data_IF_428699186434
#
_entry.id   IF_428699186434
#
_cell.length_a   1.000
_cell.length_b   1.000
_cell.length_c   1.000
_cell.angle_alpha   90.00
_cell.angle_beta   90.00
_cell.angle_gamma   90.00
#
_symmetry.space_group_name_H-M   'P 1'
#
loop_
_entity.id
_entity.type
_entity.pdbx_description
1 polymer ?
#
# COMPACT_ATOMS: atom_id res chain seq x y z
N UNK A 1 11.27 9.82 4.80
CA UNK A 1 11.61 9.44 3.28
C UNK A 1 10.46 8.39 2.79
N UNK A 2 10.44 8.71 1.72
CA UNK A 2 9.33 8.25 1.02
C UNK A 2 9.43 6.94 0.87
N UNK A 3 8.36 5.87 1.03
CA UNK A 3 8.12 4.68 0.57
C UNK A 3 6.75 4.65 -0.75
N UNK A 4 7.46 3.22 -1.37
CA UNK A 4 5.78 3.17 -2.43
C UNK A 4 5.30 1.99 -2.11
N UNK A 5 4.21 1.85 -1.51
CA UNK A 5 3.57 0.41 -0.75
C UNK A 5 2.43 -0.09 -1.66
N UNK A 6 2.98 -1.49 -2.18
CA UNK A 6 1.57 -1.57 -3.28
C UNK A 6 0.57 -3.11 -2.82
N UNK A 7 -0.16 -3.01 -3.13
CA UNK A 7 -1.18 -4.67 -3.27
C UNK A 7 -1.15 -4.58 -4.48
N UNK A 8 -0.71 -5.88 -5.27
CA UNK A 8 -0.80 -6.39 -6.44
C UNK A 8 -1.47 -7.03 -6.66
N UNK A 9 -2.15 -7.12 -7.64
CA UNK A 9 -3.31 -8.19 -8.32
C UNK A 9 -2.80 -8.71 -9.62
N UNK A 10 -3.89 -9.63 -10.26
CA UNK A 10 -3.96 -10.07 -11.28
C UNK A 10 -3.73 -9.00 -12.43
N UNK A 11 -4.71 -7.84 -12.76
CA UNK A 11 -4.89 -7.07 -13.69
C UNK A 11 -4.55 -5.54 -13.47
N UNK A 12 -4.38 -5.62 -11.85
CA UNK A 12 -4.40 -3.97 -11.53
C UNK A 12 -3.94 -4.03 -10.04
N UNK A 13 -2.64 -3.09 -9.49
CA UNK A 13 -2.61 -2.75 -8.37
C UNK A 13 -3.08 -1.33 -7.95
N UNK A 14 -3.45 -1.75 -6.96
CA UNK A 14 -3.28 -0.61 -5.34
C UNK A 14 -2.15 -0.14 -5.01
N UNK A 15 -1.79 0.93 -5.28
CA UNK A 15 -0.69 1.83 -4.63
C UNK A 15 -0.62 2.81 -3.54
N UNK A 16 0.24 2.62 -2.85
CA UNK A 16 0.51 4.48 -2.11
C UNK A 16 2.05 5.00 -2.01
N UNK A 17 2.13 6.52 -2.26
CA UNK A 17 3.45 7.06 -1.87
C UNK A 17 3.14 7.16 -0.55
N UNK A 18 4.03 7.28 0.13
CA UNK A 18 4.06 8.04 1.63
C UNK A 18 5.36 8.28 2.58
N UNK A 19 5.10 9.16 3.46
CA UNK A 19 6.43 9.45 4.05
C UNK A 19 5.58 9.00 5.90
N UNK A 20 6.32 8.43 6.31
CA UNK A 20 4.69 8.33 7.67
C UNK A 20 3.49 8.25 7.32
N UNK A 21 2.86 8.88 8.42
CA UNK A 21 1.48 9.05 7.94
C UNK A 21 1.25 9.90 6.69
N UNK A 22 1.79 10.67 5.96
CA UNK A 22 1.50 11.38 5.12
C UNK A 22 1.49 10.82 3.97
N UNK A 23 0.02 10.62 4.07
CA UNK A 23 -0.04 10.21 2.36
C UNK A 23 -0.01 11.15 0.79
N UNK A 24 1.00 10.78 -0.18
CA UNK A 24 1.52 12.13 -0.98
C UNK A 24 0.70 11.74 -2.14
N UNK A 25 0.39 10.40 -2.61
CA UNK A 25 -0.05 9.91 -3.78
C UNK A 25 -1.01 8.52 -3.59
N UNK A 26 -2.07 8.30 -4.13
CA UNK A 26 -2.40 7.07 -4.25
C UNK A 26 -3.11 6.48 -5.38
N UNK A 27 -3.53 5.55 -5.78
CA UNK A 27 -4.66 5.09 -6.69
C UNK A 27 -3.97 3.48 -6.83
N UNK A 28 -5.56 3.12 -8.36
CA UNK A 28 -5.42 1.96 -8.54
C UNK A 28 -5.04 2.05 -9.61
N UNK A 29 -4.28 1.20 -10.47
CA UNK A 29 -3.60 1.63 -12.45
C UNK A 29 -3.61 -0.07 -12.59
N UNK A 30 -3.40 -0.13 -13.81
CA UNK A 30 -3.38 -1.44 -14.24
C UNK A 30 -2.26 -2.16 -14.22
N UNK A 31 -1.72 -3.14 -14.25
CA UNK A 31 0.10 -3.51 -13.81
C UNK A 31 1.03 -3.26 -14.85
N UNK A 32 1.04 -3.01 -16.20
CA UNK A 32 1.46 -2.49 -17.21
C UNK A 32 2.21 -0.75 -17.19
N UNK A 33 1.21 0.24 -16.45
CA UNK A 33 1.60 1.55 -15.78
C UNK A 33 2.30 1.82 -14.62
N UNK A 34 1.41 0.79 -13.67
CA UNK A 34 2.18 0.38 -12.53
C UNK A 34 3.74 0.21 -13.05
N UNK A 35 4.35 -0.62 -13.95
CA UNK A 35 5.69 -0.90 -14.01
C UNK A 35 6.45 0.27 -14.58
N UNK A 36 5.64 1.35 -15.66
CA UNK A 36 5.86 2.49 -16.17
C UNK A 36 5.91 3.26 -14.84
N UNK A 37 5.16 3.28 -13.47
CA UNK A 37 5.14 4.40 -13.13
C UNK A 37 6.20 4.14 -11.70
N UNK A 38 6.75 2.46 -11.65
CA UNK A 38 7.58 2.06 -10.59
C UNK A 38 9.45 2.62 -11.30
N UNK A 39 9.32 2.56 -12.28
CA UNK A 39 10.70 3.00 -13.82
C UNK A 39 10.84 4.80 -13.31
N UNK A 40 9.63 5.16 -13.32
CA UNK A 40 9.63 6.66 -13.26
C UNK A 40 10.25 7.03 -11.58
N UNK A 41 9.62 6.70 -10.58
CA UNK A 41 9.82 6.74 -9.43
C UNK A 41 10.84 6.25 -8.90
N UNK A 42 11.52 5.36 -9.20
CA UNK A 42 13.16 4.85 -9.10
C UNK A 42 14.32 5.77 -9.91
N UNK A 43 13.86 6.20 -10.63
CA UNK A 43 14.97 6.67 -11.55
C UNK A 43 14.89 8.31 -11.76
N UNK A 44 13.76 8.95 -10.91
CA UNK A 44 14.00 10.20 -11.04
C UNK A 44 14.60 10.80 -10.04
N UNK A 45 15.39 11.49 -10.75
CA UNK A 45 16.70 12.50 -9.90
C UNK A 45 16.07 13.87 -10.50
N UNK A 46 16.23 14.65 -9.75
CA UNK A 46 16.40 15.01 -8.09
C UNK A 46 15.80 13.94 -7.02
N UNK A 47 16.58 13.76 -5.61
CA UNK A 47 16.06 13.24 -4.48
C UNK A 47 15.22 14.58 -4.00
N UNK A 48 15.06 15.50 -4.28
CA UNK A 48 13.70 16.69 -3.93
C UNK A 48 12.33 16.27 -4.71
N UNK A 49 12.63 15.24 -5.88
CA UNK A 49 10.80 15.21 -6.44
C UNK A 49 10.29 14.77 -5.27
N UNK A 50 8.89 14.63 -4.93
CA UNK A 50 8.21 14.60 -3.96
C UNK A 50 7.40 13.08 -4.16
N UNK A 51 8.21 12.03 -5.35
CA UNK A 51 7.42 11.31 -6.13
C UNK A 51 8.59 10.04 -5.48
N UNK A 52 10.21 10.52 -5.35
CA UNK A 52 11.26 9.95 -5.56
C UNK A 52 11.09 8.71 -4.35
N UNK A 53 11.03 7.38 -4.21
CA UNK A 53 10.77 6.58 -3.31
C UNK A 53 11.95 5.30 -3.60
N UNK A 54 12.75 5.47 -2.50
CA UNK A 54 14.22 4.30 -2.21
C UNK A 54 13.65 3.18 -2.07
N UNK A 55 12.49 2.93 -1.44
CA UNK A 55 11.64 1.58 -0.68
C UNK A 55 10.59 1.32 -1.39
N UNK A 56 10.39 0.13 -1.75
CA UNK A 56 9.17 -0.27 -2.17
C UNK A 56 8.87 -1.51 -1.10
N UNK A 57 7.76 -1.60 -0.67
CA UNK A 57 7.12 -2.78 0.08
C UNK A 57 5.91 -3.04 -0.76
N UNK A 58 5.53 -4.30 -0.60
CA UNK A 58 4.14 -5.11 -1.56
C UNK A 58 3.82 -5.86 -0.23
N UNK A 59 1.99 -5.77 -0.67
CA UNK A 59 1.38 -7.61 0.34
C UNK A 59 2.15 -8.61 -0.60
N UNK A 60 2.83 -9.68 0.07
CA UNK A 60 3.19 -10.69 -0.65
C UNK A 60 1.70 -12.00 -0.50
N UNK A 61 1.73 -12.91 -1.27
CA UNK A 61 0.67 -13.93 -1.08
C UNK A 61 0.99 -14.87 -0.58
N UNK A 62 0.65 -15.45 0.62
CA UNK A 62 0.71 -16.82 1.41
C UNK A 62 -0.17 -17.43 1.27
N UNK A 63 -0.06 -19.14 0.87
CA UNK A 63 -1.71 -20.32 0.73
C UNK A 63 -2.00 -20.43 2.13
N UNK A 64 -0.94 -20.35 3.46
CA UNK A 64 -1.07 -20.79 4.54
C UNK A 64 -1.41 -22.69 4.29
N UNK A 65 -1.20 -23.14 3.64
CA UNK A 65 -1.69 -24.40 3.25
C UNK A 65 -2.69 -24.98 2.34
N UNK A 66 -3.37 -23.67 2.10
CA UNK A 66 -4.85 -24.08 1.41
C UNK A 66 -4.39 -23.69 -0.29
N UNK A 67 -5.02 -25.01 -0.94
CA UNK A 67 -4.43 -24.73 -2.64
C UNK A 67 -5.18 -23.63 -3.03
N UNK A 68 -4.21 -23.00 -4.01
CA UNK A 68 -4.55 -21.72 -4.70
C UNK A 68 -4.36 -21.50 -6.15
N UNK A 69 -5.41 -20.84 -6.51
CA UNK A 69 -5.90 -20.81 -8.10
C UNK A 69 -5.21 -20.62 -9.01
N UNK A 70 -5.09 -19.96 -10.37
CA UNK A 70 -4.40 -19.68 -11.23
C UNK A 70 -3.87 -17.94 -11.09
N UNK A 71 -4.85 -17.60 -11.01
CA UNK A 71 -4.78 -16.17 -10.19
C UNK A 71 -3.92 -15.57 -9.16
N UNK A 72 -3.27 -16.68 -8.83
CA UNK A 72 -2.18 -16.51 -7.41
C UNK A 72 -0.65 -16.14 -8.08
N UNK A 73 -0.44 -17.05 -8.95
CA UNK A 73 0.35 -17.70 -10.02
C UNK A 73 0.44 -16.53 -10.75
N UNK A 74 -0.59 -15.94 -11.33
CA UNK A 74 -0.66 -14.55 -12.29
C UNK A 74 0.18 -13.28 -11.71
N UNK A 75 -0.29 -13.10 -10.55
CA UNK A 75 -0.18 -11.66 -9.40
C UNK A 75 1.03 -12.00 -8.93
N UNK A 76 1.93 -13.23 -8.65
CA UNK A 76 3.34 -13.78 -8.05
C UNK A 76 3.92 -13.33 -9.36
N UNK A 77 3.92 -13.35 -10.88
CA UNK A 77 4.45 -13.08 -11.61
C UNK A 77 4.57 -11.92 -11.97
N UNK A 78 3.82 -10.83 -11.55
CA UNK A 78 3.91 -9.11 -11.19
C UNK A 78 4.08 -9.32 -10.60
N UNK A 79 4.31 -8.89 -9.37
CA UNK A 79 5.15 -9.20 -8.06
C UNK A 79 6.67 -9.35 -8.95
N UNK A 80 7.53 -10.36 -9.40
CA UNK A 80 8.40 -10.69 -9.83
C UNK A 80 9.03 -9.64 -10.28
N UNK A 81 8.40 -8.92 -11.86
CA UNK A 81 8.31 -8.03 -12.44
C UNK A 81 8.65 -6.64 -11.94
N UNK A 82 7.43 -6.77 -10.80
CA UNK A 82 7.86 -5.20 -9.85
C UNK A 82 9.03 -4.90 -9.00
N UNK A 83 9.54 -6.45 -9.03
CA UNK A 83 10.75 -6.28 -8.07
C UNK A 83 11.73 -6.15 -8.82
N UNK A 84 12.10 -7.10 -9.88
CA UNK A 84 13.10 -6.50 -11.23
C UNK A 84 13.15 -4.81 -11.48
N UNK A 85 12.10 -4.45 -11.81
CA UNK A 85 12.20 -3.04 -12.69
C UNK A 85 12.25 -1.86 -11.00
N UNK A 86 12.27 -2.47 -9.99
CA UNK A 86 12.41 -1.34 -8.65
C UNK A 86 14.03 -1.88 -8.09
N UNK A 87 14.13 -3.14 -7.99
CA UNK A 87 15.07 -3.49 -7.32
C UNK A 87 14.75 -3.92 -6.74
N UNK A 88 15.57 -5.36 -6.38
CA UNK A 88 14.88 -6.32 -5.72
C UNK A 88 15.22 -6.32 -4.01
N UNK A 89 16.21 -6.21 -3.94
CA UNK A 89 17.28 -5.73 -2.81
C UNK A 89 16.79 -4.34 -1.80
N UNK A 90 15.87 -3.66 -2.75
CA UNK A 90 15.34 -2.18 -1.24
C UNK A 90 13.95 -2.59 -1.94
N UNK A 91 13.19 -4.04 -1.90
CA UNK A 91 11.89 -4.27 -1.76
C UNK A 91 11.69 -5.17 -0.46
N UNK A 92 10.41 -4.82 0.24
CA UNK A 92 10.22 -5.56 1.75
C UNK A 92 9.06 -6.16 1.52
N UNK A 93 8.62 -7.65 1.20
CA UNK A 93 7.61 -8.24 1.19
C UNK A 93 6.85 -8.34 2.54
N UNK A 94 5.50 -8.17 2.72
CA UNK A 94 4.27 -7.72 3.87
C UNK A 94 3.18 -8.69 4.12
N UNK A 95 3.14 -9.73 4.59
CA UNK A 95 2.30 -10.56 4.19
C UNK A 95 1.04 -9.85 5.27
N UNK A 96 -0.51 -9.77 4.74
CA UNK A 96 -2.12 -9.40 5.25
C UNK A 96 -1.62 -9.78 6.69
N UNK A 97 -1.81 -10.87 7.07
CA UNK A 97 -1.29 -11.78 8.05
C UNK A 97 -0.80 -10.63 9.55
N UNK A 98 0.30 -10.23 8.95
CA UNK A 98 1.28 -9.59 9.64
C UNK A 98 0.49 -7.85 9.86
N UNK A 99 0.44 -7.37 9.13
CA UNK A 99 -0.23 -6.52 9.34
C UNK A 99 -2.33 -6.13 10.05
N UNK A 100 -2.79 -7.01 9.55
CA UNK A 100 -3.71 -7.63 10.85
C UNK A 100 -3.99 -7.42 12.22
N UNK A 101 -2.54 -8.13 12.60
CA UNK A 101 -2.07 -8.54 13.73
C UNK A 101 -1.70 -7.14 14.16
N UNK A 102 -0.64 -6.80 13.63
CA UNK A 102 -0.37 -5.27 13.87
C UNK A 102 -1.18 -4.50 14.24
N UNK A 103 -2.38 -4.25 13.48
CA UNK A 103 -3.49 -3.05 13.60
C UNK A 103 -4.90 -3.67 14.57
N UNK A 104 -5.16 -5.06 14.37
CA UNK A 104 -5.97 -5.29 15.00
C UNK A 104 -5.81 -6.33 15.93
N UNK A 105 -4.55 -6.75 16.45
CA UNK A 105 -4.38 -7.72 17.50
C UNK A 105 -4.62 -9.08 17.10
N UNK A 106 -5.31 -9.39 16.09
CA UNK A 106 -6.00 -10.21 15.42
C UNK A 106 -5.36 -10.46 13.83
N UNK A 107 -5.15 -12.06 13.75
CA UNK A 107 -4.90 -12.59 12.37
C UNK A 107 -5.88 -12.81 11.18
N UNK A 108 -6.98 -13.13 11.69
CA UNK A 108 -8.44 -12.98 11.19
C UNK A 108 -8.99 -11.84 11.32
N UNK A 109 -9.03 -10.72 11.66
CA UNK A 109 -9.46 -9.71 11.96
C UNK A 109 -10.01 -9.16 10.17
N UNK A 110 -11.50 -8.73 10.18
CA UNK A 110 -12.12 -8.44 8.85
C UNK A 110 -11.23 -7.15 8.04
N UNK A 111 -11.68 -6.96 7.02
CA UNK A 111 -10.93 -5.75 6.23
C UNK A 111 -11.96 -4.82 6.44
N UNK A 112 -12.79 -4.26 7.31
CA UNK A 112 -13.47 -3.39 8.12
C UNK A 112 -13.14 -2.99 9.57
N UNK A 113 -12.45 -3.61 10.48
CA UNK A 113 -11.65 -3.28 11.46
C UNK A 113 -10.19 -3.05 11.30
N UNK A 114 -9.57 -3.42 10.14
CA UNK A 114 -8.37 -3.13 9.35
C UNK A 114 -8.58 -1.58 8.96
N UNK A 115 -9.32 -1.13 8.14
CA UNK A 115 -9.59 0.18 7.75
C UNK A 115 -10.40 0.97 8.97
N UNK A 116 -11.07 0.81 9.59
CA UNK A 116 -11.49 1.69 11.29
C UNK A 116 -10.18 1.81 11.81
N UNK A 117 -9.03 0.63 12.16
CA UNK A 117 -7.68 0.77 12.76
C UNK A 117 -6.83 1.41 12.18
N UNK A 118 -6.38 1.90 10.52
CA UNK A 118 -5.97 2.78 9.91
C UNK A 118 -6.59 4.30 10.05
N UNK A 119 -7.81 4.49 9.68
CA UNK A 119 -8.58 5.30 9.89
C UNK A 119 -8.34 5.73 11.50
N UNK A 120 -8.29 5.02 12.84
CA UNK A 120 -7.88 6.17 13.76
C UNK A 120 -6.94 6.71 13.93
N UNK A 121 -5.51 5.86 13.13
CA UNK A 121 -4.09 6.58 12.86
C UNK A 121 -3.78 7.97 12.45
N UNK A 122 -5.20 8.33 11.95
CA UNK A 122 -4.94 9.57 10.95
C UNK A 122 -6.45 11.08 11.89
N UNK A 123 -5.53 12.35 11.50
CA UNK A 123 -6.30 13.43 12.06
C UNK A 123 -7.56 13.46 11.41
N UNK A 124 -8.75 14.12 12.35
CA UNK A 124 -10.10 14.12 12.29
C UNK A 124 -10.18 15.26 11.24
N UNK A 125 -9.78 15.87 10.47
CA UNK A 125 -9.57 17.26 9.85
C UNK A 125 -10.29 17.79 8.65
N UNK A 126 -10.88 16.24 8.10
CA UNK A 126 -12.05 17.13 6.41
C UNK A 126 -13.40 17.18 7.20
N UNK A 127 -14.25 17.09 6.15
CA UNK A 127 -16.04 17.02 6.64
C UNK A 127 -16.19 16.10 6.65
N UNK A 128 -17.78 15.70 6.71
CA UNK A 128 -18.34 14.70 6.99
C UNK A 128 -18.23 13.59 7.61
N UNK A 129 -18.94 12.67 7.85
CA UNK A 129 -19.07 10.97 8.55
C UNK A 129 -17.46 10.79 9.22
N UNK A 130 -16.62 10.67 8.10
CA UNK A 130 -15.47 10.16 8.56
C UNK A 130 -14.38 11.18 8.33
N UNK A 131 -14.13 12.09 8.99
CA UNK A 131 -12.90 13.10 8.76
C UNK A 131 -11.50 12.58 8.51
N UNK A 132 -11.17 11.85 8.35
CA UNK A 132 -10.43 11.44 8.36
C UNK A 132 -9.72 10.96 6.58
N UNK A 133 -10.75 11.18 5.86
CA UNK A 133 -11.57 10.91 4.65
C UNK A 133 -11.87 12.25 3.80
N UNK A 134 -13.07 12.55 5.00
CA UNK A 134 -13.28 14.20 4.25
C UNK A 134 -14.44 13.77 3.36
N UNK A 135 -14.34 15.04 2.54
CA UNK A 135 -15.79 15.35 1.65
C UNK A 135 -14.75 16.24 0.20
N UNK A 136 -15.19 16.28 -0.58
CA UNK A 136 -14.18 17.21 -1.68
C UNK A 136 -14.44 18.77 -1.66
N UNK A 137 -15.17 18.95 -0.46
CA UNK A 137 -15.26 20.57 0.00
C UNK A 137 -14.17 20.62 1.05
N UNK A 138 -14.10 19.44 1.80
CA UNK A 138 -13.17 19.84 2.98
C UNK A 138 -12.26 18.00 3.26
N UNK A 139 -11.39 17.73 2.43
CA UNK A 139 -10.83 16.86 2.42
C UNK A 139 -10.11 16.53 3.52
N UNK A 140 -10.19 14.84 3.92
CA UNK A 140 -8.92 14.57 5.16
C UNK A 140 -7.89 13.99 4.02
N UNK A 141 -6.66 14.16 5.19
CA UNK A 141 -5.67 13.07 5.07
C UNK A 141 -5.59 11.93 4.01
N UNK A 142 -6.92 10.97 4.04
CA UNK A 142 -7.09 9.90 3.13
C UNK A 142 -7.79 10.35 2.03
N UNK A 143 -8.10 11.26 1.78
CA UNK A 143 -9.61 11.69 0.65
C UNK A 143 -9.22 11.11 -0.64
N UNK A 144 -10.12 10.32 -1.34
CA UNK A 144 -9.94 9.67 -2.57
C UNK A 144 -9.49 8.06 -2.02
N UNK A 145 -9.32 7.79 -0.73
CA UNK A 145 -8.52 6.45 -0.70
C UNK A 145 -9.69 5.21 -1.13
N UNK A 146 -9.67 4.38 -1.16
CA UNK A 146 -10.46 3.14 -1.91
C UNK A 146 -9.77 2.19 -2.29
N UNK A 147 -11.18 0.74 -2.00
CA UNK A 147 -10.81 -0.66 -2.20
C UNK A 147 -9.49 -0.65 -1.95
N UNK A 148 -8.48 -1.60 -3.03
CA UNK A 148 -7.14 -2.10 -2.80
C UNK A 148 -6.18 -0.91 -2.54
N UNK A 149 -6.53 0.69 -2.11
CA UNK A 149 -5.63 1.55 -1.72
C UNK A 149 -5.71 1.44 0.34
N UNK A 150 -6.40 0.97 0.64
CA UNK A 150 -6.66 0.45 1.98
C UNK A 150 -5.47 -0.39 2.35
N UNK A 151 -5.10 -2.30 1.62
CA UNK A 151 -4.36 -3.10 2.21
C UNK A 151 -2.94 -2.43 1.60
N UNK A 152 -2.67 -1.58 0.55
CA UNK A 152 -1.38 -0.87 0.24
C UNK A 152 -1.06 -0.20 1.31
N UNK A 153 -1.98 0.95 1.87
CA UNK A 153 -1.59 1.43 3.26
C UNK A 153 -1.18 0.98 4.63
N UNK A 154 -1.97 0.09 4.52
CA UNK A 154 -1.21 -0.64 5.68
C UNK A 154 -0.19 -1.53 5.33
N UNK A 155 0.32 -1.74 4.23
CA UNK A 155 1.71 -2.19 4.11
C UNK A 155 2.50 -1.48 4.09
N UNK A 156 2.42 0.09 3.69
CA UNK A 156 3.18 0.55 3.85
C UNK A 156 3.80 1.40 5.34
N UNK A 157 2.51 1.13 6.11
CA UNK A 157 2.50 1.47 8.18
C UNK A 157 3.27 0.60 8.44
N UNK A 158 3.39 -0.45 8.03
CA UNK A 158 4.13 -1.74 8.55
C UNK A 158 5.45 -1.87 8.07
N UNK A 159 5.82 -1.89 6.90
CA UNK A 159 7.31 -1.46 6.54
C UNK A 159 8.15 -0.51 7.13
N UNK A 160 7.05 0.81 7.11
CA UNK A 160 8.03 1.80 7.71
C UNK A 160 8.01 1.91 9.36
N UNK A 161 7.56 0.80 9.99
CA UNK A 161 7.74 0.47 11.36
C UNK A 161 6.62 1.03 12.27
N UNK A 162 5.82 1.75 11.73
CA UNK A 162 4.40 2.98 11.99
C UNK A 162 3.60 1.90 13.12
N UNK A 163 3.25 0.55 12.83
CA UNK A 163 2.77 0.03 12.98
C UNK A 163 3.36 -1.37 13.26
N UNK A 164 3.61 -2.01 14.53
CA UNK A 164 4.15 -3.04 15.23
C UNK A 164 3.57 -4.30 15.87
N UNK A 165 3.99 -5.39 15.85
CA UNK A 165 4.01 -6.31 16.57
C UNK A 165 3.61 -6.37 17.42
#
# INVERSE_FOLDING_TARGET
>A
MSIIALDPGTLQTGYVIMDGLDVIEHGIVNNDEMLAMLFTVCNDTPISAPRYCNQMAYEMIASYGMPVGAEVFDTCIWIGRFLEMFGANVCTPVFRRDVKSALCNANNAKDSNVRQAILDLYPRVGGGKTPQVGTSKQPGPLYGVTSHVWPAIGVGLYAQGIIKR
#
